data_IF_891260660075
#
_entry.id   IF_891260660075
#
_cell.length_a   1.000
_cell.length_b   1.000
_cell.length_c   1.000
_cell.angle_alpha   90.00
_cell.angle_beta   90.00
_cell.angle_gamma   90.00
#
_symmetry.space_group_name_H-M   'P 1'
#
loop_
_entity.id
_entity.type
_entity.pdbx_description
1 polymer ?
#
# COMPACT_ATOMS: atom_id res chain seq x y z
N UNK A 1 -10.80 21.35 -13.84
CA UNK A 1 -10.41 21.54 -13.16
C UNK A 1 -9.43 21.19 -13.92
N UNK A 2 -9.31 21.64 -14.05
CA UNK A 2 -8.38 21.70 -13.95
C UNK A 2 -7.42 22.08 -13.66
N UNK A 3 -7.40 22.08 -12.83
CA UNK A 3 -6.22 22.25 -12.39
C UNK A 3 -6.11 20.75 -12.22
N UNK A 4 -6.32 19.75 -12.92
CA UNK A 4 -6.86 18.63 -11.93
C UNK A 4 -5.54 17.98 -13.12
N UNK A 5 -5.57 18.64 -14.21
CA UNK A 5 -4.11 17.77 -15.12
C UNK A 5 -2.93 18.12 -14.12
N UNK A 6 -2.89 19.23 -13.29
CA UNK A 6 -1.55 19.56 -12.50
C UNK A 6 -1.55 18.40 -11.87
N UNK A 7 -2.42 17.56 -11.73
CA UNK A 7 -2.38 16.30 -10.58
C UNK A 7 -1.68 15.22 -11.05
N UNK A 8 -1.98 14.79 -12.56
CA UNK A 8 -0.93 14.22 -13.35
C UNK A 8 0.47 14.42 -13.46
N UNK A 9 0.40 15.57 -13.26
CA UNK A 9 1.83 16.03 -13.32
C UNK A 9 3.16 15.70 -12.03
N UNK A 10 2.19 15.37 -10.92
CA UNK A 10 2.90 14.99 -9.99
C UNK A 10 3.78 13.73 -10.11
N UNK A 11 3.56 12.96 -11.04
CA UNK A 11 4.24 11.56 -11.30
C UNK A 11 6.03 11.96 -10.78
N UNK A 12 6.05 12.96 -11.59
CA UNK A 12 7.59 13.06 -11.55
C UNK A 12 8.37 13.77 -10.07
N UNK A 13 7.15 14.03 -9.42
CA UNK A 13 7.86 14.50 -7.97
C UNK A 13 7.23 13.49 -6.95
N UNK A 14 7.94 12.78 -5.69
CA UNK A 14 7.60 12.38 -5.10
C UNK A 14 6.39 12.56 -4.73
N UNK A 15 5.56 11.23 -4.05
CA UNK A 15 3.93 11.95 -3.74
C UNK A 15 3.82 12.30 -2.26
N UNK A 16 3.31 13.33 -1.72
CA UNK A 16 4.00 13.49 0.12
C UNK A 16 3.14 12.81 0.65
N UNK A 17 4.05 12.19 1.67
CA UNK A 17 2.96 10.95 2.56
C UNK A 17 3.07 11.19 3.73
N UNK A 18 1.60 10.69 3.96
CA UNK A 18 0.60 11.41 5.58
C UNK A 18 2.21 10.65 6.02
N UNK A 19 2.35 10.94 7.16
CA UNK A 19 2.61 9.96 8.96
C UNK A 19 2.13 8.64 8.93
N UNK A 20 0.33 8.85 9.07
CA UNK A 20 -0.06 7.79 9.45
C UNK A 20 -0.42 6.87 8.01
N UNK A 21 0.18 7.35 7.07
CA UNK A 21 -0.29 6.44 5.83
C UNK A 21 1.59 5.50 6.59
N UNK A 22 1.95 5.86 6.68
CA UNK A 22 3.84 5.66 6.94
C UNK A 22 3.31 4.80 7.98
N UNK A 23 2.94 4.72 9.23
CA UNK A 23 2.81 4.05 10.75
C UNK A 23 1.68 2.86 9.85
N UNK A 24 0.55 3.13 9.27
CA UNK A 24 0.09 1.67 8.61
C UNK A 24 1.17 0.94 7.50
N UNK A 25 1.97 1.54 7.00
CA UNK A 25 2.48 0.78 6.07
C UNK A 25 3.20 -0.20 7.09
N UNK A 26 4.26 0.47 7.49
CA UNK A 26 5.06 0.09 8.35
C UNK A 26 4.40 -1.20 9.11
N UNK A 27 3.09 -1.03 9.84
CA UNK A 27 2.16 -1.92 10.43
C UNK A 27 1.93 -3.46 9.39
N UNK A 28 1.83 -2.95 8.51
CA UNK A 28 1.69 -4.05 7.57
C UNK A 28 3.11 -4.97 7.46
N UNK A 29 3.70 -4.38 7.21
CA UNK A 29 5.07 -4.67 6.60
C UNK A 29 5.15 -5.69 7.43
N UNK A 30 5.46 -5.12 8.70
CA UNK A 30 5.84 -5.43 10.39
C UNK A 30 4.76 -7.34 10.46
N UNK A 31 3.44 -7.27 9.78
CA UNK A 31 2.83 -8.29 10.57
C UNK A 31 3.10 -9.20 8.94
N UNK A 32 3.33 -8.84 7.65
CA UNK A 32 4.06 -9.60 6.58
C UNK A 32 5.11 -10.42 7.41
N UNK A 33 5.91 -9.42 7.99
CA UNK A 33 7.16 -10.38 8.47
C UNK A 33 6.69 -11.14 9.74
N UNK A 34 6.06 -10.84 10.42
CA UNK A 34 5.72 -11.80 11.45
C UNK A 34 4.93 -13.33 10.88
N UNK A 35 4.20 -12.71 9.76
CA UNK A 35 3.60 -14.58 9.00
C UNK A 35 4.37 -15.05 8.25
N UNK A 36 5.45 -14.64 7.88
CA UNK A 36 7.13 -14.93 7.21
C UNK A 36 6.59 -14.89 6.04
N UNK A 37 5.14 -13.92 5.38
CA UNK A 37 4.94 -14.04 4.16
C UNK A 37 6.08 -12.93 3.31
N UNK A 38 6.64 -13.39 1.85
CA UNK A 38 7.56 -13.00 1.00
C UNK A 38 6.60 -11.98 0.84
N UNK A 39 7.03 -10.80 -0.33
CA UNK A 39 6.05 -10.51 -0.90
C UNK A 39 5.19 -10.91 -2.07
N UNK A 40 5.91 -11.95 -2.57
CA UNK A 40 5.65 -12.52 -3.71
C UNK A 40 4.59 -13.30 -3.63
N UNK A 41 4.26 -14.05 -2.12
CA UNK A 41 3.85 -14.42 -1.68
C UNK A 41 2.29 -14.00 -0.65
N UNK A 42 2.57 -12.52 -0.64
CA UNK A 42 1.63 -11.81 -0.09
C UNK A 42 0.92 -11.51 -1.36
N UNK A 43 1.42 -10.63 -2.70
CA UNK A 43 0.86 -10.22 -4.22
C UNK A 43 0.00 -12.14 -4.23
N UNK A 44 0.52 -13.02 -4.40
CA UNK A 44 -0.86 -14.00 -4.61
C UNK A 44 -1.77 -14.13 -3.97
N UNK A 45 -1.92 -13.55 -2.69
CA UNK A 45 -2.96 -13.83 -1.62
C UNK A 45 -3.88 -12.76 -1.88
N UNK A 46 -3.52 -11.27 -2.51
CA UNK A 46 -4.16 -10.57 -3.45
C UNK A 46 -4.76 -10.73 -4.20
N UNK A 47 -4.08 -11.48 -5.32
CA UNK A 47 -4.29 -11.37 -6.46
C UNK A 47 -3.47 -10.29 -7.10
N UNK A 48 -2.46 -9.78 -7.10
CA UNK A 48 -1.92 -8.59 -7.77
C UNK A 48 -0.09 -9.25 -7.83
N UNK A 49 0.45 -8.03 -8.52
CA UNK A 49 1.42 -8.25 -9.71
C UNK A 49 2.12 -8.29 -7.80
N UNK A 50 3.68 -9.14 -7.70
CA UNK A 50 4.19 -9.49 -6.95
C UNK A 50 5.23 -7.56 -6.70
N UNK A 51 5.35 -6.90 -7.38
CA UNK A 51 5.91 -6.08 -8.08
C UNK A 51 4.88 -4.95 -7.33
N UNK A 52 3.72 -4.46 -7.22
CA UNK A 52 3.59 -3.54 -6.92
C UNK A 52 3.46 -3.52 -5.17
N UNK A 53 3.60 -4.50 -4.72
CA UNK A 53 3.86 -4.96 -2.80
C UNK A 53 4.93 -4.01 -2.85
N UNK A 54 5.85 -4.27 -3.24
CA UNK A 54 7.27 -3.64 -3.08
C UNK A 54 6.97 -2.44 -3.24
N UNK A 55 6.31 -2.04 -4.37
CA UNK A 55 6.12 -0.53 -4.57
C UNK A 55 5.41 0.19 -3.18
N UNK A 56 4.00 -0.63 -2.74
CA UNK A 56 3.59 0.23 -1.85
C UNK A 56 4.43 -0.05 -0.36
N UNK A 57 5.20 -0.91 -0.13
CA UNK A 57 6.10 -0.73 0.42
C UNK A 57 7.23 0.15 0.87
N UNK A 58 7.53 0.34 -0.38
CA UNK A 58 8.75 1.65 -0.51
C UNK A 58 7.87 2.77 -0.91
N UNK A 59 6.66 3.19 -0.32
CA UNK A 59 5.84 4.14 -0.73
C UNK A 59 6.13 4.88 -1.90
N UNK A 60 5.89 3.85 -2.95
CA UNK A 60 6.48 4.42 -4.31
C UNK A 60 4.99 4.61 -5.11
N UNK A 61 4.01 3.64 -4.99
CA UNK A 61 2.84 3.80 -5.17
C UNK A 61 1.54 3.75 -3.93
N UNK A 62 0.56 4.27 -4.11
CA UNK A 62 -0.59 3.82 -3.73
C UNK A 62 -1.42 3.08 -3.91
N UNK A 63 -2.02 1.92 -3.35
CA UNK A 63 -2.96 0.98 -3.32
C UNK A 63 -4.07 1.73 -3.42
N UNK A 64 -5.34 1.13 -4.41
CA UNK A 64 -6.49 1.49 -4.13
C UNK A 64 -7.54 1.57 -3.51
N UNK A 65 -8.33 1.45 -2.97
CA UNK A 65 -8.81 1.78 -1.48
C UNK A 65 -9.51 0.00 -1.17
N UNK A 66 -9.82 -0.67 -2.73
CA UNK A 66 -10.04 -1.91 -2.55
C UNK A 66 -8.93 -3.41 -2.64
N UNK A 67 -7.72 -2.48 -3.18
CA UNK A 67 -6.50 -3.05 -2.84
C UNK A 67 -6.08 -2.87 -1.54
N UNK A 68 -6.19 -1.47 -0.96
CA UNK A 68 -5.57 -1.83 0.10
C UNK A 68 -6.69 -2.60 1.64
N UNK A 69 -7.80 -2.51 0.95
CA UNK A 69 -8.68 -3.55 2.09
C UNK A 69 -8.05 -4.98 1.81
N UNK A 70 -7.55 -5.65 0.57
CA UNK A 70 -7.35 -6.74 0.33
C UNK A 70 -5.69 -7.01 0.96
N UNK A 71 -5.20 -5.87 0.80
CA UNK A 71 -4.00 -6.07 1.71
C UNK A 71 -4.35 -5.75 3.36
N UNK A 72 -5.26 -5.50 3.96
CA UNK A 72 -5.41 -5.49 5.39
C UNK A 72 -5.85 -6.92 5.54
N UNK A 73 -6.39 -7.12 4.95
CA UNK A 73 -7.21 -8.63 5.09
C UNK A 73 -6.29 -9.75 4.83
N UNK A 74 -5.59 -9.60 3.79
CA UNK A 74 -4.64 -10.72 3.71
C UNK A 74 -3.50 -11.30 4.84
N UNK A 75 -3.20 -9.73 5.56
CA UNK A 75 -2.87 -9.82 6.64
C UNK A 75 -3.48 -10.26 7.87
N UNK A 76 -4.37 -10.32 7.69
CA UNK A 76 -5.80 -10.80 9.06
C UNK A 76 -5.36 -9.55 10.18
N UNK A 77 -5.54 -8.32 9.68
CA UNK A 77 -5.18 -7.31 10.30
C UNK A 77 -6.62 -6.77 9.76
N UNK A 78 -7.23 -6.03 10.68
CA UNK A 78 -8.25 -4.51 10.59
C UNK A 78 -7.91 -3.23 10.99
N UNK A 79 -8.63 -2.19 9.99
CA UNK A 79 -8.56 -1.51 9.76
C UNK A 79 -9.94 -0.68 10.68
N UNK A 80 -9.34 -0.13 12.06
CA UNK A 80 -10.04 0.71 12.94
C UNK A 80 -10.38 1.72 12.88
N UNK A 81 -11.55 1.97 12.64
CA UNK A 81 -12.41 3.26 12.22
C UNK A 81 -12.58 3.80 13.53
N UNK A 82 -12.51 4.54 13.79
CA UNK A 82 -12.94 5.80 15.01
C UNK A 82 -13.81 6.96 14.93
#
# INVERSE_FOLDING_TARGET
>A
YSKRSDMFNYRATPVPINPNWKELVSSLVNKRNQMQLSQEALAYKIGCADSLIGKWERYERLPSGFMLLDWIEALDCKLKVQ
#
